data_IF_957136776671
#
_entry.id   IF_957136776671
#
_cell.length_a   1.000
_cell.length_b   1.000
_cell.length_c   1.000
_cell.angle_alpha   90.00
_cell.angle_beta   90.00
_cell.angle_gamma   90.00
#
_symmetry.space_group_name_H-M   'P 1'
#
loop_
_entity.id
_entity.type
_entity.pdbx_description
1 polymer ?
#
# COMPACT_ATOMS: atom_id res chain seq x y z
N UNK A 1 -16.37 -5.02 -21.85
CA UNK A 1 -15.16 -4.42 -21.68
C UNK A 1 -14.00 -5.44 -20.98
N UNK A 2 -13.25 -4.85 -21.39
CA UNK A 2 -11.85 -5.93 -20.78
C UNK A 2 -10.66 -5.05 -20.10
N UNK A 3 -10.14 -5.86 -19.03
CA UNK A 3 -9.71 -4.56 -17.73
C UNK A 3 -7.96 -5.63 -18.12
N UNK A 4 -6.95 -4.47 -18.64
CA UNK A 4 -5.50 -4.90 -18.35
C UNK A 4 -5.09 -5.50 -17.41
N UNK A 5 -4.16 -6.17 -17.59
CA UNK A 5 -3.40 -6.98 -16.74
C UNK A 5 -3.40 -6.25 -15.60
N UNK A 6 -2.63 -4.94 -15.56
CA UNK A 6 -2.57 -3.79 -14.48
C UNK A 6 -4.01 -3.52 -13.40
N UNK A 7 -5.07 -3.46 -14.14
CA UNK A 7 -6.53 -3.31 -13.36
C UNK A 7 -6.53 -4.81 -12.37
N UNK A 8 -6.59 -5.73 -12.79
CA UNK A 8 -6.69 -7.38 -12.28
C UNK A 8 -5.84 -7.50 -11.30
N UNK A 9 -4.48 -6.72 -11.44
CA UNK A 9 -2.75 -6.77 -10.45
C UNK A 9 -3.17 -5.85 -9.67
N UNK A 10 -3.93 -4.57 -9.70
CA UNK A 10 -4.29 -3.64 -8.96
C UNK A 10 -5.52 -4.27 -8.03
N UNK A 11 -6.24 -4.75 -8.81
CA UNK A 11 -7.67 -5.37 -7.77
C UNK A 11 -7.18 -6.56 -6.73
N UNK A 12 -6.73 -7.17 -7.54
CA UNK A 12 -5.93 -8.46 -6.38
C UNK A 12 -5.12 -8.01 -5.20
N UNK A 13 -4.53 -6.94 -5.58
CA UNK A 13 -3.71 -6.45 -4.46
C UNK A 13 -4.28 -5.76 -3.39
N UNK A 14 -5.70 -4.82 -3.48
CA UNK A 14 -6.56 -4.31 -3.21
C UNK A 14 -7.01 -5.53 -2.08
N UNK A 15 -7.21 -6.42 -2.25
CA UNK A 15 -8.15 -7.39 -1.67
C UNK A 15 -7.03 -7.96 -0.45
N UNK A 16 -5.69 -7.70 -1.17
CA UNK A 16 -4.97 -8.46 -0.22
C UNK A 16 -4.46 -7.53 1.07
N UNK A 17 -4.81 -6.19 0.43
CA UNK A 17 -4.46 -5.57 1.51
C UNK A 17 -5.69 -5.40 2.59
N UNK A 18 -7.15 -5.64 2.20
CA UNK A 18 -8.31 -5.55 2.84
C UNK A 18 -8.16 -6.49 4.03
N UNK A 19 -7.75 -7.72 3.42
CA UNK A 19 -7.68 -9.14 4.36
C UNK A 19 -6.08 -8.91 4.98
N UNK A 20 -5.03 -8.23 5.11
CA UNK A 20 -4.50 -7.96 5.85
C UNK A 20 -4.83 -6.85 7.01
N UNK A 21 -4.77 -5.76 6.80
CA UNK A 21 -5.06 -4.50 7.25
C UNK A 21 -6.41 -4.39 8.19
N UNK A 22 -7.39 -5.54 7.58
CA UNK A 22 -8.97 -5.77 8.15
C UNK A 22 -9.36 -4.19 8.38
N UNK A 23 -9.65 -4.10 9.60
CA UNK A 23 -10.81 -2.51 9.95
C UNK A 23 -9.22 -1.17 10.07
N UNK A 24 -8.17 -1.73 10.05
CA UNK A 24 -6.97 -0.75 10.14
C UNK A 24 -7.21 -0.04 8.87
N UNK A 25 -7.43 -0.28 7.82
CA UNK A 25 -7.64 0.39 6.39
C UNK A 25 -9.16 1.13 6.40
N UNK A 26 -9.03 2.17 5.73
CA UNK A 26 -9.81 2.86 5.23
C UNK A 26 -10.39 2.94 3.45
N UNK A 27 -10.92 3.56 2.71
CA UNK A 27 -11.22 3.33 1.45
C UNK A 27 -9.99 3.23 0.64
N UNK A 28 -9.56 2.81 0.12
CA UNK A 28 -8.78 2.92 -0.99
C UNK A 28 -9.04 3.33 -2.45
N UNK A 29 -8.08 3.86 -3.17
CA UNK A 29 -7.88 4.34 -4.70
C UNK A 29 -7.29 4.01 -5.23
N UNK A 30 -7.58 3.12 -6.36
CA UNK A 30 -6.43 3.05 -8.20
C UNK A 30 -6.37 3.82 -8.51
N UNK A 31 -5.53 4.31 -8.97
CA UNK A 31 -4.77 5.27 -10.34
C UNK A 31 -3.67 5.28 -11.11
N UNK A 32 -3.47 5.96 -11.76
CA UNK A 32 -1.96 5.92 -12.62
C UNK A 32 -2.18 4.43 -13.23
N UNK A 33 -3.38 3.93 -13.58
CA UNK A 33 -3.14 2.61 -14.00
C UNK A 33 -2.42 2.35 -16.01
N UNK A 34 -0.95 1.69 -15.81
CA UNK A 34 -0.81 2.23 -17.38
C UNK A 34 -0.26 0.49 -17.73
N UNK A 35 -0.63 -0.01 -18.92
CA UNK A 35 -0.53 -1.41 -19.28
C UNK A 35 -0.48 -1.38 -20.66
N UNK A 36 1.46 -1.17 -20.75
CA UNK A 36 1.86 -0.86 -22.10
C UNK A 36 2.85 -1.71 -22.06
N UNK A 37 3.52 -2.23 -23.04
CA UNK A 37 4.80 -2.67 -23.48
C UNK A 37 6.22 -1.74 -22.90
N UNK A 38 6.64 -2.91 -22.05
CA UNK A 38 7.82 -2.07 -20.93
C UNK A 38 7.59 -0.46 -20.11
N UNK A 39 6.19 -0.45 -19.89
CA UNK A 39 5.21 0.42 -19.11
C UNK A 39 4.63 0.25 -18.07
N UNK A 40 4.55 -0.74 -17.00
CA UNK A 40 2.91 -1.02 -16.64
C UNK A 40 3.37 -0.57 -14.46
N UNK A 41 2.62 0.57 -14.82
CA UNK A 41 2.25 0.92 -13.68
C UNK A 41 0.75 0.97 -12.78
N UNK A 42 0.82 1.32 -11.73
CA UNK A 42 -0.07 1.53 -11.06
C UNK A 42 -0.14 1.85 -9.39
N UNK A 43 -1.01 2.37 -9.00
CA UNK A 43 -0.93 3.57 -7.84
C UNK A 43 -2.11 2.60 -7.23
N UNK A 44 -1.71 2.95 -5.60
CA UNK A 44 -3.11 2.56 -4.31
C UNK A 44 -3.11 3.67 -3.71
N UNK A 45 -3.60 4.28 -3.35
CA UNK A 45 -3.69 5.50 -2.31
C UNK A 45 -5.15 4.74 -1.44
N UNK A 46 -4.51 4.62 0.37
CA UNK A 46 -5.38 4.38 1.32
C UNK A 46 -5.03 4.70 2.35
N UNK A 47 -6.21 5.16 3.31
CA UNK A 47 -6.02 5.45 4.84
C UNK A 47 -5.94 4.43 5.66
N UNK A 48 -4.27 4.53 5.88
CA UNK A 48 -4.22 3.69 7.24
C UNK A 48 -4.22 4.09 8.57
N UNK A 49 -5.27 3.37 9.43
CA UNK A 49 -5.26 3.22 11.11
C UNK A 49 -6.20 5.23 11.32
N UNK A 50 -6.75 5.83 10.42
CA UNK A 50 -7.43 6.94 10.49
C UNK A 50 -6.42 7.97 10.92
N UNK A 51 -4.75 7.29 10.84
CA UNK A 51 -4.11 8.68 10.85
C UNK A 51 -3.43 8.77 9.65
N UNK A 52 -2.43 8.02 8.71
CA UNK A 52 -1.75 8.25 7.37
C UNK A 52 -2.77 7.51 6.31
N UNK A 53 -2.13 8.63 5.21
CA UNK A 53 -2.51 8.33 3.60
C UNK A 53 -1.40 7.55 3.40
N UNK A 54 -1.87 6.19 2.77
CA UNK A 54 -0.64 5.43 2.58
C UNK A 54 -0.47 5.41 0.98
N UNK A 55 0.64 5.16 0.10
CA UNK A 55 0.79 5.36 -1.32
C UNK A 55 1.48 4.16 -1.10
N UNK A 56 0.90 3.21 -2.50
CA UNK A 56 1.32 2.41 -3.15
C UNK A 56 1.90 2.60 -4.28
N UNK A 57 2.90 2.62 -4.72
CA UNK A 57 3.80 2.38 -6.24
C UNK A 57 4.25 1.40 -6.45
N UNK A 58 3.78 0.99 -7.98
CA UNK A 58 4.20 -0.57 -8.48
C UNK A 58 4.41 -0.07 -10.00
N UNK A 59 5.70 -0.22 -10.09
CA UNK A 59 6.50 0.44 -11.82
C UNK A 59 7.13 -0.82 -12.22
N UNK A 60 6.80 -1.94 -13.37
CA UNK A 60 7.58 -2.69 -13.39
C UNK A 60 8.07 -3.76 -12.98
N UNK A 61 7.19 -4.55 -12.46
CA UNK A 61 7.60 -5.21 -10.68
C UNK A 61 8.32 -4.73 -10.00
N UNK A 62 8.78 -3.50 -9.62
CA UNK A 62 9.19 -2.73 -8.68
C UNK A 62 8.07 -2.27 -7.65
N UNK A 63 8.26 -2.39 -6.29
CA UNK A 63 6.85 -1.85 -5.53
C UNK A 63 7.57 -1.18 -4.21
N UNK A 64 6.97 -0.22 -3.59
CA UNK A 64 7.35 0.61 -2.97
C UNK A 64 6.07 1.27 -1.74
N UNK A 65 6.32 1.19 -0.49
CA UNK A 65 5.15 2.17 0.45
C UNK A 65 5.65 3.25 0.84
N UNK A 66 4.21 4.16 0.63
CA UNK A 66 4.96 5.52 1.03
C UNK A 66 4.12 6.45 2.38
N UNK A 67 4.57 7.26 3.01
CA UNK A 67 3.36 7.87 3.91
C UNK A 67 3.27 9.29 3.16
N UNK A 68 2.00 9.66 3.00
CA UNK A 68 2.09 10.93 2.21
C UNK A 68 1.83 12.13 3.33
N UNK A 69 2.73 12.77 3.33
CA UNK A 69 2.66 14.07 3.62
C UNK A 69 2.12 15.18 3.00
N UNK A 70 2.36 15.55 2.20
CA UNK A 70 1.82 16.46 1.50
C UNK A 70 1.39 16.10 0.01
N UNK A 71 0.78 16.67 -1.09
CA UNK A 71 0.89 16.88 -2.20
C UNK A 71 2.32 16.55 -3.32
N UNK A 72 3.11 16.87 -2.21
CA UNK A 72 4.80 17.42 -2.85
C UNK A 72 5.54 16.21 -1.75
N UNK A 73 5.18 16.15 -0.85
CA UNK A 73 6.55 14.92 0.06
C UNK A 73 5.67 13.87 0.32
N UNK A 74 6.76 12.72 0.84
CA UNK A 74 5.83 11.54 0.77
C UNK A 74 7.46 10.71 1.90
N UNK A 75 7.12 9.77 2.52
CA UNK A 75 8.43 8.87 3.24
C UNK A 75 8.59 7.37 2.65
N UNK A 76 9.54 7.43 2.27
CA UNK A 76 9.25 5.47 1.70
C UNK A 76 8.96 5.07 3.18
N UNK A 77 8.14 3.84 3.15
CA UNK A 77 8.44 2.94 4.47
C UNK A 77 9.33 2.06 4.55
N UNK A 78 9.98 1.63 3.59
CA UNK A 78 10.88 0.60 3.20
C UNK A 78 12.43 1.02 2.40
N UNK A 79 13.52 0.88 3.01
CA UNK A 79 15.07 0.88 2.52
C UNK A 79 15.09 1.15 1.27
N UNK A 80 14.26 0.21 0.28
CA UNK A 80 14.56 0.08 -1.36
C UNK A 80 13.13 -0.48 -1.73
N UNK A 81 13.11 -0.05 -2.94
CA UNK A 81 11.94 -0.76 -3.84
C UNK A 81 11.72 -2.65 -3.87
N UNK A 82 10.81 -3.31 -3.43
CA UNK A 82 10.62 -5.15 -3.47
C UNK A 82 10.36 -5.12 -4.73
N UNK A 83 10.70 -6.23 -5.42
CA UNK A 83 10.08 -7.08 -6.44
C UNK A 83 8.93 -7.58 -6.11
N UNK A 84 7.68 -7.46 -6.48
CA UNK A 84 6.59 -7.55 -6.73
C UNK A 84 6.39 -9.13 -6.84
N UNK A 85 6.85 -9.68 -8.06
CA UNK A 85 6.27 -11.00 -7.99
C UNK A 85 7.69 -11.91 -7.34
N UNK A 86 9.10 -11.34 -6.03
CA UNK A 86 9.37 -12.30 -5.55
C UNK A 86 8.83 -12.20 -4.07
N UNK A 87 7.66 -11.56 -3.81
CA UNK A 87 6.92 -11.05 -2.67
C UNK A 87 6.29 -13.09 -2.77
N UNK A 88 6.86 -13.62 -1.36
CA UNK A 88 6.28 -15.32 -1.56
C UNK A 88 5.19 -15.15 -0.64
N UNK A 89 5.19 -14.14 0.65
CA UNK A 89 4.31 -14.19 1.34
C UNK A 89 4.40 -12.90 1.69
N UNK A 90 2.60 -11.98 1.36
CA UNK A 90 2.61 -10.78 1.47
C UNK A 90 1.55 -10.22 2.61
N UNK A 91 1.59 -11.43 3.37
CA UNK A 91 0.45 -11.31 4.87
C UNK A 91 1.75 -10.92 5.82
N UNK A 92 3.11 -11.78 5.72
CA UNK A 92 4.04 -11.16 6.61
C UNK A 92 4.52 -10.07 5.79
N UNK A 93 5.07 -9.49 4.59
CA UNK A 93 5.63 -8.46 3.83
C UNK A 93 4.95 -7.17 4.78
N UNK A 94 3.97 -7.25 4.87
CA UNK A 94 2.31 -5.98 4.81
C UNK A 94 2.56 -6.10 6.52
N UNK A 95 2.36 -7.69 7.27
CA UNK A 95 2.46 -7.22 8.82
C UNK A 95 4.03 -6.58 8.97
N UNK A 96 4.94 -6.20 8.63
CA UNK A 96 6.10 -5.34 9.12
C UNK A 96 5.92 -3.94 8.38
N UNK A 97 5.51 -3.44 7.37
CA UNK A 97 4.49 -2.69 7.53
C UNK A 97 3.47 -1.85 7.66
N UNK A 98 2.95 -2.50 8.38
CA UNK A 98 2.31 -2.00 9.34
C UNK A 98 2.35 -1.88 10.55
N UNK A 99 3.93 -2.48 11.06
CA UNK A 99 4.63 -2.18 12.27
C UNK A 99 5.39 -0.66 12.00
N UNK A 100 5.99 -0.82 10.60
CA UNK A 100 6.58 0.66 10.47
C UNK A 100 5.45 1.52 10.59
N UNK A 101 4.22 1.34 10.26
CA UNK A 101 3.36 2.75 10.18
C UNK A 101 2.98 2.74 11.60
N UNK A 102 2.55 1.82 12.80
CA UNK A 102 2.65 1.94 13.87
C UNK A 102 3.40 2.36 14.62
N UNK A 103 4.93 2.25 14.55
CA UNK A 103 5.82 3.08 15.02
C UNK A 103 6.15 4.65 15.26
N UNK A 104 4.69 5.14 14.12
CA UNK A 104 4.71 6.64 13.66
C UNK A 104 3.95 7.25 14.44
N UNK A 105 2.58 6.54 14.90
CA UNK A 105 1.65 6.18 15.39
C UNK A 105 1.75 6.32 17.22
N UNK A 106 1.32 7.54 17.62
CA UNK A 106 1.66 7.62 19.16
C UNK A 106 0.63 6.30 19.70
N UNK A 107 0.58 5.68 20.73
CA UNK A 107 0.51 4.45 21.38
C UNK A 107 -1.09 5.16 21.85
N UNK A 108 -0.86 6.28 22.24
CA UNK A 108 -2.51 6.64 23.07
C UNK A 108 -3.57 7.05 21.75
N UNK A 109 -3.11 7.44 20.76
CA UNK A 109 -3.93 6.86 19.72
C UNK A 109 -4.15 5.46 19.33
N UNK A 110 -3.36 4.32 18.95
CA UNK A 110 -3.53 3.01 18.50
C UNK A 110 -4.20 2.43 20.09
N UNK A 111 -4.00 3.60 21.27
CA UNK A 111 -4.85 2.21 22.49
C UNK A 111 -6.69 3.25 22.18
N UNK A 112 -6.49 4.09 22.07
CA UNK A 112 -7.97 5.12 21.91
C UNK A 112 -8.79 4.52 20.75
N UNK A 113 -7.87 3.67 19.57
CA UNK A 113 -8.84 2.84 18.86
C UNK A 113 -8.86 1.41 18.96
N UNK A 114 -8.47 1.00 19.75
CA UNK A 114 -8.85 -0.34 20.01
C UNK A 114 -7.91 -1.31 19.43
N UNK A 115 -6.73 -0.71 18.66
CA UNK A 115 -5.50 -1.49 18.31
C UNK A 115 -3.99 -1.87 18.87
N UNK A 116 -3.97 -1.65 20.19
CA UNK A 116 -2.66 -1.69 20.93
C UNK A 116 -3.56 -2.35 22.05
#
# INVERSE_FOLDING_TARGET
MFESQMDILAYEFCNILDRVFAKRIGTWCMYDIVDEPNHQTFKIDFKAYDYFTIEFDYENDLCEFFIVLTKEAKISLTKEPAVYSQVTDWDSYLKGIMEEIELRIPDKFLKAKGWL
#
